data_IF_194777589299
#
_entry.id   IF_194777589299
#
_cell.length_a   1.000
_cell.length_b   1.000
_cell.length_c   1.000
_cell.angle_alpha   90.00
_cell.angle_beta   90.00
_cell.angle_gamma   90.00
#
_symmetry.space_group_name_H-M   'P 1'
#
loop_
_entity.id
_entity.type
_entity.pdbx_description
1 polymer ?
#
# COMPACT_ATOMS: atom_id res chain seq x y z
N UNK A 1 -4.13 -27.39 -11.64
CA UNK A 1 -5.35 -26.62 -12.63
C UNK A 1 -4.34 -25.49 -12.61
N UNK A 2 -3.61 -24.72 -13.55
CA UNK A 2 -2.74 -23.12 -13.36
C UNK A 2 -3.84 -22.45 -13.46
N UNK A 3 -3.98 -21.32 -13.02
CA UNK A 3 -4.40 -20.36 -12.92
C UNK A 3 -5.02 -19.73 -14.54
N UNK A 4 -6.10 -19.03 -14.91
CA UNK A 4 -6.20 -18.39 -15.92
C UNK A 4 -5.27 -17.28 -16.11
N UNK A 5 -4.65 -16.77 -14.91
CA UNK A 5 -3.87 -15.48 -15.09
C UNK A 5 -2.23 -16.45 -14.91
N UNK A 6 -1.59 -16.92 -14.57
CA UNK A 6 -0.91 -17.61 -14.89
C UNK A 6 -0.33 -18.32 -16.42
N UNK A 7 -1.61 -18.96 -17.28
CA UNK A 7 -1.67 -19.20 -18.33
C UNK A 7 -1.60 -17.98 -19.31
N UNK A 8 -2.08 -16.90 -18.97
CA UNK A 8 -1.69 -15.70 -19.66
C UNK A 8 0.00 -14.67 -19.61
N UNK A 9 -0.02 -14.73 -18.48
CA UNK A 9 1.82 -14.94 -18.21
C UNK A 9 2.71 -15.56 -19.01
N UNK A 10 2.80 -16.84 -19.11
CA UNK A 10 3.49 -17.75 -19.46
C UNK A 10 3.50 -17.32 -21.28
N UNK A 11 2.78 -16.59 -21.94
CA UNK A 11 2.24 -16.14 -23.21
C UNK A 11 3.05 -15.14 -23.63
N UNK A 12 2.90 -14.21 -22.08
CA UNK A 12 3.50 -12.60 -22.36
C UNK A 12 5.18 -12.42 -22.79
N UNK A 13 5.92 -13.84 -22.07
CA UNK A 13 7.07 -13.52 -21.85
C UNK A 13 8.06 -14.22 -23.32
N UNK A 14 7.17 -14.89 -23.96
CA UNK A 14 7.53 -15.85 -25.27
C UNK A 14 7.66 -14.49 -25.74
N UNK A 15 6.48 -13.63 -26.10
CA UNK A 15 6.64 -12.66 -27.20
C UNK A 15 7.77 -11.48 -27.41
N UNK A 16 7.98 -10.71 -26.11
CA UNK A 16 8.97 -9.56 -25.32
C UNK A 16 9.87 -9.87 -24.65
N UNK A 17 10.77 -9.85 -24.78
CA UNK A 17 11.63 -9.93 -22.92
C UNK A 17 12.09 -8.45 -22.40
N UNK A 18 10.92 -8.08 -22.04
CA UNK A 18 11.17 -6.68 -21.17
C UNK A 18 11.64 -7.24 -20.40
N UNK A 19 12.14 -6.20 -19.22
CA UNK A 19 12.36 -6.19 -17.93
C UNK A 19 11.55 -5.97 -17.18
N UNK A 20 10.10 -7.20 -17.60
CA UNK A 20 9.67 -6.73 -16.44
C UNK A 20 9.38 -7.84 -15.15
N UNK A 21 8.44 -6.95 -14.04
CA UNK A 21 8.96 -7.76 -12.43
C UNK A 21 8.00 -9.28 -13.49
N UNK A 22 8.66 -9.96 -13.13
CA UNK A 22 8.02 -11.68 -12.76
C UNK A 22 6.34 -11.58 -11.82
N UNK A 23 5.73 -12.80 -11.83
CA UNK A 23 4.56 -12.47 -11.44
C UNK A 23 4.47 -12.63 -9.78
N UNK A 24 5.57 -13.47 -9.60
CA UNK A 24 5.75 -13.77 -8.31
C UNK A 24 6.39 -12.08 -7.18
N UNK A 25 6.91 -11.73 -8.57
CA UNK A 25 7.69 -10.03 -7.90
C UNK A 25 6.43 -9.33 -7.87
N UNK A 26 5.16 -9.02 -8.81
CA UNK A 26 4.52 -8.27 -8.79
C UNK A 26 3.35 -8.93 -7.71
N UNK A 27 3.29 -10.29 -7.37
CA UNK A 27 2.67 -10.87 -6.15
C UNK A 27 2.74 -10.54 -5.24
N UNK A 28 4.36 -9.88 -4.67
CA UNK A 28 5.08 -9.58 -3.53
C UNK A 28 4.67 -8.43 -3.44
N UNK A 29 4.70 -7.53 -4.10
CA UNK A 29 4.16 -6.13 -4.53
C UNK A 29 2.81 -5.98 -4.16
N UNK A 30 2.05 -6.62 -5.01
CA UNK A 30 0.99 -6.13 -4.30
C UNK A 30 0.38 -6.49 -2.84
N UNK A 31 0.85 -7.97 -2.37
CA UNK A 31 0.81 -8.50 -1.25
C UNK A 31 1.16 -7.28 -0.50
N UNK A 32 2.42 -6.62 -0.51
CA UNK A 32 2.85 -5.20 0.29
C UNK A 32 2.18 -3.87 0.33
N UNK A 33 1.64 -3.79 -0.64
CA UNK A 33 0.55 -2.90 -1.12
C UNK A 33 -0.13 -2.71 -0.10
N UNK A 34 -1.38 -4.33 -0.30
CA UNK A 34 -2.54 -4.75 0.37
C UNK A 34 -2.42 -4.46 1.74
N UNK A 35 -0.89 -5.03 2.47
CA UNK A 35 -0.73 -5.00 3.83
C UNK A 35 -0.98 -3.38 4.73
N UNK A 36 -0.37 -2.32 3.49
CA UNK A 36 0.16 -0.86 3.91
C UNK A 36 -1.33 -0.55 3.84
N UNK A 37 -2.32 -1.00 2.52
CA UNK A 37 -3.60 -0.61 2.63
C UNK A 37 -4.61 -0.94 3.88
N UNK A 38 -4.31 -1.78 4.24
CA UNK A 38 -5.36 -2.44 5.56
C UNK A 38 -4.60 -1.43 6.70
N UNK A 39 -3.22 -0.88 6.76
CA UNK A 39 -2.63 -0.75 8.32
C UNK A 39 -3.27 1.42 7.76
N UNK A 40 -3.23 1.70 6.70
CA UNK A 40 -4.26 2.83 6.57
C UNK A 40 -5.72 2.62 6.89
N UNK A 41 -6.11 1.96 6.52
CA UNK A 41 -7.36 1.65 6.67
C UNK A 41 -8.07 1.56 8.36
N UNK A 42 -7.58 0.59 8.94
CA UNK A 42 -7.86 0.73 10.26
C UNK A 42 -7.26 2.20 11.25
N UNK A 43 -5.84 2.79 10.72
CA UNK A 43 -5.89 3.70 11.11
C UNK A 43 -6.85 4.92 11.31
N UNK A 44 -7.21 5.33 10.13
CA UNK A 44 -8.43 5.81 9.47
C UNK A 44 -9.64 5.66 10.45
N UNK A 45 -10.35 4.51 10.41
CA UNK A 45 -11.70 3.71 11.27
C UNK A 45 -11.12 4.29 12.73
N UNK A 46 -9.91 4.00 13.17
CA UNK A 46 -9.98 4.57 14.52
C UNK A 46 -9.68 5.90 14.86
N UNK A 47 -9.29 6.75 13.93
CA UNK A 47 -8.82 8.05 14.20
C UNK A 47 -10.28 9.04 14.06
N UNK A 48 -11.43 8.45 13.14
CA UNK A 48 -12.57 8.77 12.93
C UNK A 48 -13.13 8.86 14.01
N UNK A 49 -13.33 7.62 14.92
CA UNK A 49 -13.83 7.07 15.51
C UNK A 49 -13.44 7.96 17.21
N UNK A 50 -12.65 8.22 17.03
CA UNK A 50 -11.94 9.08 17.96
C UNK A 50 -12.25 10.74 17.99
N UNK A 51 -13.05 11.33 16.31
CA UNK A 51 -12.98 12.59 16.19
C UNK A 51 -14.11 12.32 16.52
N UNK A 52 -15.41 11.95 16.13
CA UNK A 52 -16.87 11.89 16.22
C UNK A 52 -17.12 11.84 17.95
N UNK A 53 -16.33 10.88 18.81
CA UNK A 53 -16.43 11.05 20.02
C UNK A 53 -15.54 12.38 20.17
N UNK A 54 -14.71 13.13 20.27
CA UNK A 54 -14.70 14.66 20.20
C UNK A 54 -15.74 16.04 19.84
N UNK A 55 -15.90 15.62 18.90
CA UNK A 55 -16.95 16.31 18.03
C UNK A 55 -18.55 16.26 19.40
N UNK A 56 -18.61 15.15 19.37
CA UNK A 56 -19.65 14.85 19.94
C UNK A 56 -19.75 15.57 21.70
N UNK A 57 -18.52 15.32 22.32
CA UNK A 57 -17.75 15.82 23.63
C UNK A 57 -17.90 17.64 23.48
N UNK A 58 -18.04 18.42 21.94
CA UNK A 58 -17.61 19.36 22.17
C UNK A 58 -16.03 20.32 21.89
N UNK A 59 -15.32 19.09 21.96
CA UNK A 59 -13.52 19.36 21.70
C UNK A 59 -13.37 19.79 20.33
N UNK A 60 -13.37 20.54 19.44
CA UNK A 60 -13.40 21.08 18.64
C UNK A 60 -11.69 21.14 18.06
N UNK A 61 -10.91 21.74 19.12
CA UNK A 61 -9.73 21.52 19.24
C UNK A 61 -8.85 19.70 18.75
N UNK A 62 -9.49 19.52 19.43
CA UNK A 62 -9.07 17.90 19.37
C UNK A 62 -9.63 17.35 18.46
N UNK A 63 -10.41 17.46 17.30
CA UNK A 63 -10.62 17.47 15.91
C UNK A 63 -9.81 17.74 15.12
N UNK A 64 -9.73 19.35 15.27
CA UNK A 64 -8.40 19.29 14.54
C UNK A 64 -7.13 18.67 14.68
N UNK A 65 -6.91 18.50 16.16
CA UNK A 65 -5.48 17.83 16.10
C UNK A 65 -5.42 16.36 16.01
N UNK A 66 -7.09 15.92 15.53
CA UNK A 66 -6.80 14.45 14.87
C UNK A 66 -6.57 14.27 13.69
N UNK A 67 -6.92 15.25 13.32
CA UNK A 67 -7.56 15.48 11.81
C UNK A 67 -5.76 15.74 11.43
N UNK A 68 -5.03 16.74 11.65
CA UNK A 68 -3.74 16.95 11.64
C UNK A 68 -3.09 15.76 11.51
N UNK A 69 -3.09 14.84 12.55
CA UNK A 69 -2.43 13.30 13.17
C UNK A 69 -2.93 12.95 11.95
N UNK A 70 -4.27 12.58 11.80
CA UNK A 70 -4.10 11.49 10.30
C UNK A 70 -3.80 11.88 8.93
N UNK A 71 -3.80 13.22 8.44
CA UNK A 71 -3.01 13.72 7.77
C UNK A 71 -1.20 13.14 7.42
N UNK A 72 -1.09 13.61 8.51
CA UNK A 72 0.62 13.33 9.03
C UNK A 72 0.58 11.91 8.66
N UNK A 73 -0.05 10.84 9.58
CA UNK A 73 0.56 9.07 9.51
C UNK A 73 -0.35 8.84 8.04
N UNK A 74 -1.28 9.44 7.52
CA UNK A 74 -1.33 8.51 5.85
C UNK A 74 -0.54 9.01 5.26
N UNK A 75 0.08 10.43 4.76
CA UNK A 75 1.93 10.71 4.31
C UNK A 75 2.74 9.81 4.36
N UNK A 76 3.28 9.78 5.77
CA UNK A 76 4.16 9.11 6.35
C UNK A 76 3.55 7.41 5.70
N UNK A 77 2.79 6.69 5.77
CA UNK A 77 2.48 5.66 5.34
C UNK A 77 2.21 5.57 3.62
N UNK A 78 1.90 6.27 2.82
CA UNK A 78 2.01 6.17 1.97
C UNK A 78 3.58 6.22 1.18
N UNK A 79 4.15 7.29 1.68
CA UNK A 79 5.80 7.57 1.40
C UNK A 79 6.53 6.17 2.00
N UNK A 80 6.13 5.32 3.22
CA UNK A 80 6.83 4.22 3.17
C UNK A 80 6.86 3.34 2.53
N UNK A 81 5.55 2.90 1.72
CA UNK A 81 4.75 2.15 0.96
C UNK A 81 5.66 2.02 -0.40
N UNK A 82 5.87 3.42 -0.92
CA UNK A 82 6.65 3.89 -2.10
C UNK A 82 7.69 3.80 -2.36
N UNK A 83 8.57 4.07 -0.91
CA UNK A 83 9.98 3.75 -0.62
C UNK A 83 10.50 2.43 -0.57
N UNK A 84 9.51 1.58 0.18
CA UNK A 84 9.38 -0.13 -0.22
C UNK A 84 9.07 -0.87 -1.78
N UNK A 85 8.51 -0.10 -1.93
CA UNK A 85 7.83 -0.88 -3.47
C UNK A 85 8.71 -0.44 -4.51
N UNK A 86 9.66 1.07 -4.65
CA UNK A 86 10.75 1.41 -5.20
C UNK A 86 11.75 0.22 -4.92
N UNK A 87 12.68 0.24 -3.49
CA UNK A 87 13.43 -0.71 -2.91
C UNK A 87 13.20 -1.86 -3.28
N UNK A 88 12.00 -2.89 -3.12
CA UNK A 88 11.59 -4.07 -4.04
C UNK A 88 12.30 -4.19 -5.35
N UNK A 89 11.27 -3.08 -5.89
CA UNK A 89 11.62 -2.88 -7.93
C UNK A 89 13.05 -3.21 -7.87
N UNK A 90 13.89 -2.30 -6.56
CA UNK A 90 15.26 -1.98 -7.37
C UNK A 90 16.26 -3.25 -7.35
N UNK A 91 16.01 -3.97 -5.48
CA UNK A 91 16.58 -5.04 -5.23
C UNK A 91 16.29 -6.90 -6.41
N UNK A 92 15.29 -6.49 -6.73
CA UNK A 92 14.91 -7.08 -8.13
C UNK A 92 15.45 -6.47 -9.73
N UNK A 93 15.63 -6.22 -9.75
CA UNK A 93 16.09 -5.46 -11.01
C UNK A 93 18.24 -5.53 -10.82
N UNK A 94 18.62 -5.99 -9.41
CA UNK A 94 19.86 -5.11 -9.29
C UNK A 94 20.26 -6.73 -8.74
N UNK A 95 19.50 -7.84 -8.53
CA UNK A 95 20.17 -8.72 -8.34
C UNK A 95 20.66 -9.84 -9.58
N UNK A 96 21.96 -9.50 -10.25
CA UNK A 96 22.57 -9.75 -11.55
C UNK A 96 24.19 -9.59 -10.98
#
# INVERSE_FOLDING_TARGET
MKSAFELAMERLEKEAPTRELTDEQRGELAELSKVYEAKIADRVVFLNGEMEKAEAAGEFEQVEQLNKQLASERKVLEGGTRAKEKRNSRLIGVFR
#
